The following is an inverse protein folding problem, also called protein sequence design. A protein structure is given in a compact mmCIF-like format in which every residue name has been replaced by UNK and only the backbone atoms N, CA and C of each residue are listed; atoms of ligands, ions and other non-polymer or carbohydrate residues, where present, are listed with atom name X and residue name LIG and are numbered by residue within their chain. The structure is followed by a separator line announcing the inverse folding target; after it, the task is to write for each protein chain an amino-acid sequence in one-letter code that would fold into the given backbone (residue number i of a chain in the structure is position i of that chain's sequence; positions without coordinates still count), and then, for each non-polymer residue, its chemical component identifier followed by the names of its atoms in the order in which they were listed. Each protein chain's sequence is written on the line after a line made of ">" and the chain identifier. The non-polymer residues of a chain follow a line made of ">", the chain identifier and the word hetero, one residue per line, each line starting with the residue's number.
data_IF_319670316156
#
_entry.id   IF_319670316156
#
_cell.length_a   1.000
_cell.length_b   1.000
_cell.length_c   1.000
_cell.angle_alpha   90.00
_cell.angle_beta   90.00
_cell.angle_gamma   90.00
#
_symmetry.space_group_name_H-M   'P 1'
#
loop_
_entity.id
_entity.type
_entity.pdbx_description
1 polymer ?
#
# COMPACT_ATOMS: atom_id res chain seq x y z
N UNK A 1 17.36 -9.60 3.34
CA UNK A 1 17.61 -10.22 1.62
C UNK A 1 15.87 -10.69 1.50
N UNK A 2 16.05 -10.03 -0.41
CA UNK A 2 15.15 -10.20 -0.82
C UNK A 2 15.18 -11.03 -1.58
N UNK A 3 13.93 -12.43 -1.41
CA UNK A 3 13.62 -13.80 -2.61
C UNK A 3 13.87 -13.57 -3.68
N UNK A 4 14.58 -14.36 -4.53
CA UNK A 4 14.23 -14.52 -6.30
C UNK A 4 13.33 -14.92 -6.26
N UNK A 5 11.86 -14.26 -6.32
CA UNK A 5 10.83 -15.30 -6.84
C UNK A 5 9.43 -13.92 -6.59
N UNK A 6 8.61 -14.25 -7.06
CA UNK A 6 7.55 -13.26 -7.31
C UNK A 6 6.93 -13.12 -5.51
N UNK A 7 6.92 -11.99 -5.24
CA UNK A 7 6.33 -12.18 -3.48
C UNK A 7 5.26 -11.60 -3.88
N UNK A 8 4.27 -12.43 -3.20
CA UNK A 8 3.22 -11.82 -2.63
C UNK A 8 2.85 -10.68 -1.40
N UNK A 9 2.16 -9.95 -1.27
CA UNK A 9 1.48 -8.81 -0.78
C UNK A 9 1.88 -8.63 1.37
N UNK A 10 2.37 -10.18 1.68
CA UNK A 10 2.95 -10.08 2.84
C UNK A 10 4.46 -10.33 2.62
N UNK A 11 4.77 -11.22 1.96
CA UNK A 11 6.23 -10.77 1.81
C UNK A 11 6.75 -9.80 1.79
N UNK A 12 6.23 -9.14 0.38
CA UNK A 12 6.20 -7.05 0.34
C UNK A 12 6.47 -6.12 0.97
N UNK A 13 4.87 -6.64 2.07
CA UNK A 13 5.13 -5.96 3.20
C UNK A 13 6.63 -6.15 4.10
N UNK A 14 6.43 -7.36 4.61
CA UNK A 14 8.06 -7.70 5.15
C UNK A 14 8.96 -6.90 4.90
N UNK A 15 9.32 -7.00 3.25
CA UNK A 15 10.68 -6.11 2.63
C UNK A 15 10.29 -4.36 3.22
N UNK A 16 9.19 -4.18 2.55
CA UNK A 16 9.53 -2.92 2.64
C UNK A 16 9.49 -2.24 4.16
N UNK A 17 8.71 -2.53 5.22
CA UNK A 17 8.71 -2.63 6.58
C UNK A 17 10.35 -2.92 6.87
N UNK A 18 10.97 -3.53 6.38
CA UNK A 18 12.69 -3.89 6.74
C UNK A 18 13.54 -2.25 6.23
N UNK A 19 12.96 -2.31 5.10
CA UNK A 19 13.19 -0.86 5.07
C UNK A 19 12.84 0.86 5.42
N UNK A 20 12.53 0.12 5.97
CA UNK A 20 12.16 1.58 7.05
C UNK A 20 10.67 2.45 6.55
N UNK A 21 9.94 1.66 5.44
CA UNK A 21 8.89 1.70 4.81
C UNK A 21 7.26 1.79 5.35
N UNK A 22 6.30 3.05 6.10
CA UNK A 22 5.10 2.82 6.94
C UNK A 22 4.05 2.19 6.74
N UNK A 23 4.78 0.58 6.40
CA UNK A 23 3.73 -0.07 6.36
C UNK A 23 2.75 -0.78 7.36
N UNK A 24 1.37 -0.66 7.26
CA UNK A 24 0.46 -1.34 8.13
C UNK A 24 0.79 -2.94 8.01
N UNK A 25 1.51 -3.57 9.10
CA UNK A 25 2.30 -4.95 8.98
C UNK A 25 0.41 -6.25 8.96
N UNK A 26 0.01 -6.24 7.51
CA UNK A 26 -0.54 -7.40 7.33
C UNK A 26 -0.58 -8.71 8.17
N UNK A 27 -1.49 -9.34 8.17
CA UNK A 27 -1.69 -11.15 9.05
C UNK A 27 -2.20 -11.71 8.00
N UNK A 28 -1.72 -13.11 7.71
CA UNK A 28 -1.97 -13.91 6.67
C UNK A 28 -2.92 -14.79 7.93
N UNK A 29 -4.10 -14.78 7.81
CA UNK A 29 -5.03 -16.03 8.05
C UNK A 29 -5.16 -16.96 6.77
N UNK A 30 -4.62 -18.35 7.36
CA UNK A 30 -4.67 -20.17 6.50
C UNK A 30 -6.08 -20.23 6.81
N UNK A 31 -6.39 -20.09 8.01
CA UNK A 31 -7.65 -21.19 8.54
C UNK A 31 -8.94 -20.04 9.23
N UNK A 32 -10.00 -20.06 8.99
CA UNK A 32 -11.40 -19.18 9.54
C UNK A 32 -11.01 -19.30 10.63
N UNK A 33 -10.95 -20.68 11.94
CA UNK A 33 -11.09 -20.56 12.64
C UNK A 33 -9.67 -19.41 13.67
N UNK A 34 -8.57 -19.21 12.94
CA UNK A 34 -7.41 -17.82 13.66
C UNK A 34 -8.01 -16.28 13.50
N UNK A 35 -9.23 -16.38 12.76
CA UNK A 35 -9.98 -15.23 13.14
C UNK A 35 -10.24 -14.43 14.20
N UNK A 36 -10.63 -15.45 15.40
CA UNK A 36 -11.24 -15.27 16.72
C UNK A 36 -10.16 -14.79 17.73
N UNK A 37 -8.64 -15.08 17.28
CA UNK A 37 -7.67 -14.16 18.23
C UNK A 37 -7.48 -12.85 17.18
N UNK A 38 -8.20 -12.31 16.48
CA UNK A 38 -7.87 -10.52 16.03
C UNK A 38 -8.79 -9.69 16.47
N UNK A 39 -10.02 -10.35 16.29
CA UNK A 39 -11.07 -9.52 16.82
C UNK A 39 -11.34 -9.87 18.31
N UNK A 40 -10.83 -8.71 18.73
CA UNK A 40 -10.99 -8.68 20.13
C UNK A 40 -11.94 -7.42 20.49
N UNK A 41 -13.23 -7.25 21.43
CA UNK A 41 -13.83 -5.81 21.78
C UNK A 41 -12.90 -4.44 21.38
N UNK A 42 -13.52 -4.33 20.27
CA UNK A 42 -12.88 -3.12 19.80
C UNK A 42 -13.58 -1.78 18.84
N UNK A 43 -13.63 -1.18 18.51
CA UNK A 43 -13.91 -0.09 17.54
C UNK A 43 -13.49 -0.02 16.05
N UNK A 44 -12.49 -0.99 16.24
CA UNK A 44 -11.44 -0.97 14.65
C UNK A 44 -12.12 -1.81 13.74
N UNK A 45 -12.35 -0.87 12.78
CA UNK A 45 -12.08 -1.84 11.20
C UNK A 45 -11.39 -2.83 10.73
N UNK A 46 -11.41 -3.64 9.73
CA UNK A 46 -10.41 -4.22 8.96
C UNK A 46 -10.89 -4.57 7.64
N UNK A 47 -9.83 -4.72 6.68
CA UNK A 47 -9.89 -4.88 5.48
C UNK A 47 -9.42 -6.18 5.45
N UNK A 48 -10.26 -7.25 4.62
CA UNK A 48 -9.35 -8.41 4.30
C UNK A 48 -9.42 -8.22 2.81
N UNK A 49 -8.29 -9.00 2.42
CA UNK A 49 -8.03 -9.57 0.90
C UNK A 49 -7.26 -10.66 0.75
N UNK A 50 -7.74 -11.31 -0.66
CA UNK A 50 -7.02 -12.60 -0.99
C UNK A 50 -5.67 -12.26 -1.28
N UNK A 51 -4.57 -13.32 -0.66
CA UNK A 51 -3.11 -13.19 -0.94
C UNK A 51 -2.98 -14.57 -2.36
N UNK A 52 -2.53 -13.65 -3.27
CA UNK A 52 -2.53 -14.66 -4.33
C UNK A 52 -1.71 -14.29 -5.52
N UNK A 53 -0.31 -14.57 -5.60
CA UNK A 53 0.39 -14.43 -7.05
C UNK A 53 0.14 -14.47 -8.31
N UNK A 54 -0.89 -14.95 -8.60
CA UNK A 54 -1.92 -15.21 -10.09
C UNK A 54 -2.76 -14.24 -9.84
N UNK A 55 -3.30 -13.39 -8.99
CA UNK A 55 -4.35 -12.48 -9.46
C UNK A 55 -4.07 -11.77 -9.15
N UNK A 56 -4.09 -9.88 -9.78
CA UNK A 56 -3.92 -9.04 -10.19
C UNK A 56 -4.65 -8.04 -9.24
N UNK A 57 -6.31 -8.01 -9.93
CA UNK A 57 -7.12 -6.98 -9.61
C UNK A 57 -8.08 -8.01 -8.70
N UNK A 58 -7.85 -7.69 -7.33
CA UNK A 58 -8.70 -8.53 -6.40
C UNK A 58 -10.17 -7.78 -6.37
N UNK A 59 -10.25 -6.53 -6.67
CA UNK A 59 -11.50 -6.10 -6.39
C UNK A 59 -12.46 -6.43 -7.20
N UNK A 60 -12.06 -6.74 -8.40
CA UNK A 60 -12.82 -6.75 -9.81
C UNK A 60 -13.97 -8.34 -9.24
N UNK A 61 -12.87 -9.35 -8.68
CA UNK A 61 -13.43 -10.91 -8.20
C UNK A 61 -13.74 -10.77 -7.21
N UNK A 62 -14.33 -10.08 -6.78
CA UNK A 62 -14.97 -10.01 -4.94
C UNK A 62 -13.66 -10.55 -3.90
N UNK A 63 -12.76 -10.14 -4.36
CA UNK A 63 -10.76 -10.98 -3.72
C UNK A 63 -10.81 -9.73 -2.22
N UNK A 64 -11.59 -8.86 -2.20
CA UNK A 64 -11.42 -7.48 -1.41
C UNK A 64 -12.51 -7.59 -0.42
N UNK A 65 -12.97 -7.31 0.87
CA UNK A 65 -13.85 -6.54 1.63
C UNK A 65 -13.42 -6.02 3.02
N UNK A 66 -14.36 -4.89 2.95
CA UNK A 66 -13.71 -3.75 3.74
C UNK A 66 -14.80 -3.42 4.40
N UNK A 67 -14.33 -2.94 5.59
CA UNK A 67 -15.50 -2.23 7.00
C UNK A 67 -15.65 -3.71 8.41
N UNK A 68 -14.85 -4.50 8.36
CA UNK A 68 -15.20 -5.88 9.05
C UNK A 68 -15.42 -5.01 10.16
N UNK A 69 -16.11 -5.59 11.27
CA UNK A 69 -16.03 -4.75 12.51
C UNK A 69 -16.16 -5.48 13.56
N UNK A 70 -16.94 -6.73 13.24
CA UNK A 70 -17.27 -8.07 14.22
C UNK A 70 -16.45 -9.28 13.71
N UNK A 71 -16.23 -10.80 14.00
CA UNK A 71 -15.99 -11.66 13.85
C UNK A 71 -16.86 -12.33 13.38
N UNK A 72 -18.42 -12.57 13.28
CA UNK A 72 -19.45 -13.00 12.51
C UNK A 72 -19.39 -12.24 10.94
N UNK A 73 -19.15 -11.36 10.60
CA UNK A 73 -18.76 -10.34 9.18
C UNK A 73 -17.27 -10.98 8.55
N UNK A 74 -16.52 -11.20 9.44
CA UNK A 74 -15.04 -11.47 8.93
C UNK A 74 -15.48 -13.00 8.86
N UNK A 75 -15.50 -13.79 9.47
CA UNK A 75 -15.58 -15.25 9.31
C UNK A 75 -16.78 -15.48 7.70
N UNK A 76 -18.37 -14.68 7.64
CA UNK A 76 -18.73 -14.69 6.50
C UNK A 76 -17.64 -14.27 5.31
N UNK A 77 -17.14 -13.01 5.34
CA UNK A 77 -16.59 -12.90 4.41
C UNK A 77 -15.22 -13.29 3.95
N UNK A 78 -14.71 -14.27 4.94
CA UNK A 78 -13.47 -15.12 5.08
C UNK A 78 -14.38 -16.07 3.73
N UNK A 79 -15.27 -16.58 4.09
CA UNK A 79 -16.00 -17.57 2.99
C UNK A 79 -16.68 -17.09 1.75
N UNK A 80 -17.19 -15.86 1.71
CA UNK A 80 -17.49 -15.21 0.51
C UNK A 80 -16.54 -14.95 -0.92
N UNK A 81 -15.04 -14.15 0.09
CA UNK A 81 -13.99 -14.01 -0.41
C UNK A 81 -13.13 -15.37 -1.54
N UNK A 82 -13.14 -16.57 -0.41
CA UNK A 82 -12.38 -17.88 -1.46
C UNK A 82 -13.85 -18.64 -2.06
N UNK A 83 -15.16 -18.43 -1.86
CA UNK A 83 -15.98 -18.57 -3.04
C UNK A 83 -15.47 -17.81 -4.16
N UNK A 84 -16.24 -16.65 -4.04
CA UNK A 84 -15.43 -15.57 -5.44
C UNK A 84 -14.59 -15.77 -6.25
N UNK A 85 -13.20 -15.95 -5.38
CA UNK A 85 -12.25 -16.24 -6.09
C UNK A 85 -11.78 -17.61 -6.72
N UNK A 86 -12.68 -18.48 -6.02
CA UNK A 86 -12.64 -19.94 -6.78
C UNK A 86 -13.65 -20.43 -8.12
N UNK A 87 -14.48 -19.63 -7.79
CA UNK A 87 -15.48 -19.17 -9.41
C UNK A 87 -15.04 -18.39 -10.41
N UNK A 88 -13.87 -17.06 -10.05
CA UNK A 88 -13.77 -16.48 -10.78
C UNK A 88 -12.38 -16.94 -11.37
N UNK A 89 -11.39 -17.52 -10.84
CA UNK A 89 -10.10 -17.59 -10.94
C UNK A 89 -9.66 -19.17 -10.58
N UNK A 90 -10.28 -20.46 -10.74
CA UNK A 90 -10.51 -21.99 -10.30
C UNK A 90 -9.36 -22.45 -10.16
N UNK A 91 -8.41 -21.74 -11.12
CA UNK A 91 -6.85 -22.41 -11.12
C UNK A 91 -5.45 -21.37 -9.97
N UNK A 92 -6.06 -20.52 -10.24
CA UNK A 92 -5.22 -19.93 -9.12
C UNK A 92 -5.04 -20.35 -7.64
N UNK A 93 -3.29 -19.81 -7.55
CA UNK A 93 -3.03 -20.21 -5.77
C UNK A 93 -3.21 -19.31 -5.44
N UNK A 94 -3.45 -19.80 -3.88
CA UNK A 94 -4.21 -19.30 -3.00
C UNK A 94 -3.60 -19.13 -1.89
N UNK A 95 -2.78 -18.44 -1.19
CA UNK A 95 -1.73 -18.57 0.33
C UNK A 95 -2.64 -18.37 1.21
N UNK A 96 -3.84 -18.08 1.14
CA UNK A 96 -4.70 -17.04 1.93
C UNK A 96 -5.39 -16.13 2.14
N UNK A 97 -6.13 -15.44 3.11
CA UNK A 97 -6.29 -14.36 3.73
C UNK A 97 -5.50 -13.03 4.28
N UNK A 98 -5.33 -12.25 3.74
CA UNK A 98 -4.73 -10.93 4.45
C UNK A 98 -5.56 -9.97 5.31
N UNK A 99 -5.68 -9.91 6.57
CA UNK A 99 -6.59 -8.94 7.57
C UNK A 99 -5.33 -8.08 7.76
N UNK A 100 -5.99 -6.42 7.54
CA UNK A 100 -4.93 -5.43 8.34
C UNK A 100 -6.32 -4.38 9.22
N UNK A 101 -5.44 -4.12 10.00
CA UNK A 101 -6.51 -2.39 10.32
C UNK A 101 -7.00 -1.54 9.68
N UNK A 102 -8.53 -1.09 9.20
CA UNK A 102 -8.70 -0.19 8.11
C UNK A 102 -8.13 1.47 8.49
N UNK A 103 -7.33 1.94 7.95
CA UNK A 103 -6.86 3.52 8.33
C UNK A 103 -7.73 4.12 7.78
N UNK A 104 -8.06 5.50 8.44
CA UNK A 104 -8.24 6.38 7.78
C UNK A 104 -7.45 7.93 7.53
N UNK A 105 -6.96 8.24 6.00
CA UNK A 105 -6.00 9.42 6.03
C UNK A 105 -6.78 10.69 5.34
N UNK A 106 -6.03 11.89 5.75
CA UNK A 106 -6.92 13.25 5.51
C UNK A 106 -6.56 12.94 3.63
N UNK A 107 -5.66 12.19 3.31
CA UNK A 107 -5.23 12.13 1.69
C UNK A 107 -4.79 10.92 1.31
N UNK A 108 -5.24 10.74 0.31
CA UNK A 108 -4.81 9.20 -0.33
C UNK A 108 -3.86 9.79 -1.28
N UNK A 109 -2.22 9.28 -0.82
CA UNK A 109 -1.08 9.82 -2.48
C UNK A 109 -0.71 8.00 -3.03
N UNK A 110 0.08 7.82 -3.92
CA UNK A 110 0.66 6.78 -4.41
C UNK A 110 2.15 7.77 -4.48
N UNK A 111 2.91 6.50 -4.09
CA UNK A 111 4.57 6.03 -4.02
C UNK A 111 4.55 5.09 -4.47
N UNK A 112 5.73 5.50 -5.87
CA UNK A 112 5.99 3.73 -6.26
C UNK A 112 7.29 4.37 -6.64
N UNK A 113 8.39 3.20 -6.59
CA UNK A 113 9.53 2.91 -7.74
C UNK A 113 9.77 2.07 -8.69
N UNK A 114 10.57 2.37 -9.73
CA UNK A 114 11.03 1.25 -10.92
C UNK A 114 12.18 1.32 -11.14
N UNK A 115 12.64 0.57 -11.80
CA UNK A 115 13.72 0.85 -12.87
C UNK A 115 13.04 1.20 -13.95
N UNK A 116 13.74 2.23 -14.43
CA UNK A 116 13.61 2.41 -15.66
C UNK A 116 14.93 2.44 -16.76
N UNK A 117 14.37 2.17 -17.99
CA UNK A 117 15.61 1.13 -18.76
C UNK A 117 16.46 2.52 -19.19
N UNK A 118 16.20 3.89 -19.59
CA UNK A 118 16.95 4.97 -20.18
C UNK A 118 17.69 6.06 -18.27
N UNK A 119 16.83 6.03 -17.67
CA UNK A 119 17.53 6.62 -16.54
C UNK A 119 17.99 5.72 -15.17
N UNK A 120 17.29 4.41 -15.57
CA UNK A 120 17.68 3.89 -14.21
C UNK A 120 16.60 4.01 -12.96
N UNK A 121 17.12 3.70 -11.68
CA UNK A 121 15.64 3.79 -10.69
C UNK A 121 15.34 4.90 -10.88
N UNK A 122 14.14 5.18 -10.60
CA UNK A 122 13.45 6.53 -10.37
C UNK A 122 12.14 6.29 -8.94
N UNK A 123 11.74 7.47 -8.35
CA UNK A 123 10.71 7.46 -7.36
C UNK A 123 9.69 7.83 -8.51
N UNK A 124 8.26 7.85 -8.11
CA UNK A 124 7.47 8.39 -8.62
C UNK A 124 6.23 8.51 -6.90
N UNK A 125 5.38 9.95 -7.10
CA UNK A 125 4.93 10.56 -5.77
C UNK A 125 3.96 11.25 -6.37
N UNK A 126 2.56 11.21 -5.85
CA UNK A 126 1.40 11.74 -5.81
C UNK A 126 0.65 11.50 -5.35
N UNK A 127 -0.93 12.48 -6.14
CA UNK A 127 -2.06 11.76 -5.19
C UNK A 127 -3.23 10.77 -5.63
N UNK A 128 -2.90 9.84 -4.76
CA UNK A 128 -4.04 8.66 -5.38
C UNK A 128 -5.30 8.89 -5.20
N UNK A 129 -6.05 7.64 -5.62
CA UNK A 129 -7.40 7.29 -5.30
C UNK A 129 -8.15 8.03 -6.80
N UNK A 130 -9.21 8.40 -7.02
CA UNK A 130 -9.73 8.97 -7.60
C UNK A 130 -9.09 10.34 -8.51
N UNK A 131 -8.35 10.77 -7.76
CA UNK A 131 -7.83 12.13 -8.68
C UNK A 131 -6.50 11.86 -9.34
N UNK A 132 -5.41 10.34 -8.74
CA UNK A 132 -4.94 10.16 -9.47
C UNK A 132 -5.01 10.45 -10.90
N UNK A 133 -5.78 8.66 -11.31
CA UNK A 133 -6.57 9.01 -12.94
C UNK A 133 -7.11 10.16 -13.44
N UNK A 134 -7.69 11.08 -13.04
CA UNK A 134 -8.12 12.35 -13.31
C UNK A 134 -7.10 13.54 -13.45
N UNK A 135 -6.13 13.66 -12.54
CA UNK A 135 -5.51 15.17 -12.70
C UNK A 135 -3.86 14.62 -12.76
N UNK A 136 -3.86 13.48 -12.96
CA UNK A 136 -2.01 13.12 -13.38
C UNK A 136 -1.61 14.34 -12.61
N UNK A 137 -1.55 14.01 -11.34
CA UNK A 137 -0.74 15.13 -10.42
C UNK A 137 -0.06 14.53 -9.62
N UNK A 138 1.34 13.77 -10.29
CA UNK A 138 2.19 13.00 -10.56
C UNK A 138 3.82 13.70 -10.96
N UNK A 139 4.86 13.36 -9.66
CA UNK A 139 6.23 13.71 -10.08
C UNK A 139 7.61 12.51 -9.83
N UNK A 140 8.09 12.60 -10.87
CA UNK A 140 9.29 11.78 -10.68
C UNK A 140 10.59 12.85 -9.98
N UNK A 141 11.59 11.78 -9.82
CA UNK A 141 13.09 11.62 -9.66
C UNK A 141 13.89 10.64 -9.62
N UNK A 142 14.70 10.91 -10.47
CA UNK A 142 15.91 9.87 -10.18
C UNK A 142 16.50 9.42 -8.50
N UNK A 143 16.46 8.19 -8.15
CA UNK A 143 16.84 7.50 -7.29
C UNK A 143 18.39 7.39 -7.00
N UNK A 144 18.89 7.47 -5.75
CA UNK A 144 17.81 7.52 -4.38
C UNK A 144 18.01 9.22 -4.63
N UNK A 145 17.19 10.20 -3.80
CA UNK A 145 16.89 11.15 -3.56
C UNK A 145 17.16 12.18 -2.39
N UNK A 146 17.22 12.54 -1.97
CA UNK A 146 17.73 13.62 -0.78
C UNK A 146 16.44 14.05 -0.55
N UNK A 147 16.69 14.79 1.12
CA UNK A 147 15.53 15.26 1.98
C UNK A 147 15.15 16.63 0.67
N UNK A 148 16.06 17.36 0.48
CA UNK A 148 15.66 18.53 -0.03
C UNK A 148 14.89 18.20 -1.53
N UNK A 149 15.27 17.11 -2.28
CA UNK A 149 14.43 16.40 -3.63
C UNK A 149 13.42 16.00 -3.64
N UNK A 150 13.45 14.91 -2.28
CA UNK A 150 11.79 14.40 -2.06
C UNK A 150 10.65 16.16 -1.52
N UNK A 151 11.41 17.18 -1.04
CA UNK A 151 10.60 18.13 -0.57
C UNK A 151 10.41 18.73 -1.83
N UNK A 152 10.81 19.11 -2.88
CA UNK A 152 10.79 20.17 -4.02
C UNK A 152 9.77 19.16 -5.00
N UNK A 153 10.00 17.43 -4.66
CA UNK A 153 9.02 16.64 -5.48
C UNK A 153 7.08 16.95 -4.96
N UNK A 154 7.43 17.00 -3.50
CA UNK A 154 5.69 17.60 -3.11
C UNK A 154 5.39 18.98 -3.24
N UNK A 155 6.70 19.90 -3.38
CA UNK A 155 6.35 21.37 -3.68
C UNK A 155 5.77 21.48 -5.21
N UNK A 156 6.31 20.64 -5.96
CA UNK A 156 6.11 20.17 -7.54
C UNK A 156 4.72 20.23 -7.92
N UNK A 157 4.29 19.89 -6.91
CA UNK A 157 2.63 19.12 -7.50
C UNK A 157 1.67 19.95 -7.48
N UNK A 158 0.91 20.08 -8.23
CA UNK A 158 -0.61 20.95 -8.61
C UNK A 158 -1.36 21.09 -7.11
N UNK A 159 -1.37 19.85 -6.66
CA UNK A 159 -1.57 19.59 -4.97
C UNK A 159 -1.50 19.83 -3.86
N UNK A 160 -0.45 20.45 -4.09
CA UNK A 160 0.59 20.77 -2.65
C UNK A 160 0.24 21.28 -1.64
N UNK A 161 -0.96 22.49 -2.00
CA UNK A 161 -1.32 23.23 -0.73
C UNK A 161 -2.09 22.50 -0.19
N UNK A 162 -2.75 21.13 -0.11
CA UNK A 162 -3.47 20.23 0.46
C UNK A 162 -2.29 19.47 1.57
N UNK A 163 -1.40 19.66 1.20
CA UNK A 163 -0.24 18.84 2.41
C UNK A 163 0.05 19.93 3.07
N UNK A 164 0.33 20.74 2.88
CA UNK A 164 1.06 22.20 3.71
C UNK A 164 -0.34 23.06 4.38
N UNK A 165 -1.56 22.40 4.55
CA UNK A 165 -3.12 22.69 4.81
C UNK A 165 -3.99 23.69 4.57
N UNK A 166 -4.78 23.59 3.90
CA UNK A 166 -5.68 24.51 3.36
C UNK A 166 -7.32 24.03 3.52
N UNK A 167 -7.99 25.38 3.27
CA UNK A 167 -9.24 25.63 3.83
C UNK A 167 -9.04 25.58 5.35
N UNK A 168 -8.50 25.60 6.07
CA UNK A 168 -8.79 25.51 7.56
C UNK A 168 -8.77 23.97 7.57
N UNK A 169 -8.16 22.97 6.91
CA UNK A 169 -7.37 21.90 7.44
C UNK A 169 -5.54 22.32 8.03
N UNK A 170 -5.63 21.94 9.13
CA UNK A 170 -4.25 22.03 9.40
C UNK A 170 -2.84 20.92 8.29
N UNK A 171 -1.55 21.50 8.04
CA UNK A 171 -0.69 20.94 7.96
C UNK A 171 -0.32 19.34 7.87
N UNK A 172 -0.46 18.44 7.54
CA UNK A 172 -0.01 17.07 7.65
C UNK A 172 1.35 16.96 8.19
N UNK A 173 1.22 15.75 8.75
CA UNK A 173 2.86 15.24 9.34
C UNK A 173 3.56 14.98 8.02
N UNK A 174 4.58 16.14 7.75
CA UNK A 174 5.17 16.21 6.34
C UNK A 174 6.12 15.44 6.61
N UNK A 175 7.30 15.41 7.15
CA UNK A 175 8.39 14.36 7.93
C UNK A 175 8.18 13.18 7.62
N UNK A 176 7.43 11.98 7.79
CA UNK A 176 6.52 10.94 7.45
C UNK A 176 7.04 10.47 6.19
N UNK A 177 6.23 11.50 5.33
CA UNK A 177 5.55 11.38 3.99
C UNK A 177 7.24 11.66 3.03
N UNK A 178 8.21 12.71 3.54
CA UNK A 178 9.26 13.03 3.15
C UNK A 178 10.30 11.54 3.45
N UNK A 179 10.37 10.99 4.61
CA UNK A 179 11.36 10.22 4.92
C UNK A 179 10.37 8.38 3.98
N UNK A 180 9.26 8.41 4.30
CA UNK A 180 8.68 7.23 3.21
C UNK A 180 9.07 7.52 1.45
N UNK A 181 9.36 9.13 1.25
CA UNK A 181 9.76 8.83 -0.32
C UNK A 181 11.30 8.82 0.07
N UNK A 182 12.17 8.81 0.38
CA UNK A 182 13.44 8.88 0.67
C UNK A 182 13.84 7.15 1.11
N UNK A 183 12.98 6.74 1.57
CA UNK A 183 13.14 5.07 1.72
C UNK A 183 13.06 4.21 1.05
N UNK A 184 12.18 4.62 0.03
CA UNK A 184 11.75 3.92 -0.88
C UNK A 184 12.23 4.17 -2.24
N UNK A 185 13.19 5.15 -2.54
CA UNK A 185 13.98 5.44 -3.21
C UNK A 185 15.61 5.17 -2.74
N UNK A 186 15.94 4.94 -1.74
CA UNK A 186 17.45 4.34 -1.29
C UNK A 186 17.14 3.20 -1.69
N UNK A 187 16.06 1.96 -1.46
CA UNK A 187 15.47 0.48 -1.15
C UNK A 187 15.62 0.25 -3.04
N UNK A 188 14.94 1.05 -3.70
CA UNK A 188 14.68 0.93 -5.00
C UNK A 188 16.12 0.82 -5.50
N UNK A 189 17.09 1.65 -5.20
CA UNK A 189 18.21 1.99 -6.10
C UNK A 189 19.27 1.04 -5.34
N UNK A 190 19.49 0.40 -4.27
CA UNK A 190 20.42 -0.29 -3.58
C UNK A 190 19.91 -1.50 -4.08
N UNK A 191 18.89 -2.00 -4.49
CA UNK A 191 18.20 -3.50 -4.77
C UNK A 191 17.97 -3.21 -6.82
N UNK A 192 18.53 -2.41 -7.48
CA UNK A 192 18.06 -2.79 -8.64
C UNK A 192 18.41 -3.84 -9.47
N UNK A 193 19.11 -4.55 -8.94
CA UNK A 193 19.33 -5.57 -9.49
C UNK A 193 18.27 -6.92 -9.30
N UNK A 194 17.11 -7.06 -8.45
CA UNK A 194 16.55 -8.02 -7.66
C UNK A 194 14.70 -7.50 -8.01
N UNK A 195 14.73 -5.72 -8.52
CA UNK A 195 13.53 -5.63 -7.67
C UNK A 195 13.68 -4.93 -9.35
N UNK A 196 11.94 -4.56 -9.53
CA UNK A 196 12.13 -4.69 -11.51
C UNK A 196 11.12 -2.71 -10.68
N UNK A 197 9.84 -2.98 -10.03
CA UNK A 197 8.98 -2.29 -9.53
C UNK A 197 8.41 -2.16 -7.98
N UNK A 198 7.69 -1.03 -7.24
CA UNK A 198 7.50 -1.48 -6.35
C UNK A 198 6.12 -0.08 -6.09
N UNK A 199 5.01 -0.53 -5.76
CA UNK A 199 4.35 0.40 -5.70
C UNK A 199 3.30 0.46 -4.37
N UNK A 200 3.06 1.62 -3.53
CA UNK A 200 2.15 1.67 -2.17
C UNK A 200 1.09 2.47 -2.89
N UNK A 201 -0.40 2.15 -2.67
CA UNK A 201 -1.27 2.88 -3.17
C UNK A 201 -2.64 1.93 -2.62
N UNK A 202 -2.97 3.12 -1.81
CA UNK A 202 -3.01 4.23 -1.39
C UNK A 202 -1.59 4.53 -0.29
N UNK A 203 -1.21 5.58 -0.48
CA UNK A 203 -0.46 5.65 1.23
C UNK A 203 -1.43 6.76 1.76
N UNK A 204 -1.78 6.67 3.15
CA UNK A 204 -2.67 7.24 3.96
C UNK A 204 -1.78 8.41 4.18
N UNK A 205 -2.10 9.80 4.14
CA UNK A 205 -1.50 10.81 5.11
C UNK A 205 -2.26 11.59 5.91
N UNK A 206 -2.11 12.01 7.27
CA UNK A 206 -2.69 13.01 8.05
C UNK A 206 -2.13 13.79 8.67
N UNK A 207 -2.74 14.21 9.85
CA UNK A 207 -1.99 15.62 10.95
C UNK A 207 -1.42 14.78 11.14
N UNK A 208 -1.26 13.84 12.19
CA UNK A 208 -0.36 13.08 13.37
C UNK A 208 0.13 11.85 12.94
N UNK A 209 -0.04 11.42 11.65
CA UNK A 209 0.87 10.23 10.75
C UNK A 209 1.13 10.26 9.49
#
# INVERSE_FOLDING_TARGET
>A
DIPNKNLNEIDCSEVLLSAGLPILKPILIKDIEDLSSYFKEGKDKYVMKIVSSDIQHKTDIGGVVLNIDNLDLAKKSYQDIFKNVKDSAPNAHIDGIMISPMKNGDIECILGAKIDPVFGPIVMFGLGGIYAEVMKDIVFAEAPVSKQKAEQMILSLKSKDLFYGARGKPPIEINSLLNAIINLSNFIAANSDKVDQVEMNPILVSETE
#
